data_IF_160707467926
#
_entry.id   IF_160707467926
#
_cell.length_a   1.000
_cell.length_b   1.000
_cell.length_c   1.000
_cell.angle_alpha   90.00
_cell.angle_beta   90.00
_cell.angle_gamma   90.00
#
_symmetry.space_group_name_H-M   'P 1'
#
loop_
_entity.id
_entity.type
_entity.pdbx_description
1 polymer ?
#
# COMPACT_ATOMS: atom_id res chain seq x y z
N UNK A 1 -9.65 2.01 23.25
CA UNK A 1 -11.33 1.16 23.24
C UNK A 1 -11.34 0.74 21.39
N UNK A 2 -10.86 -0.17 20.96
CA UNK A 2 -10.62 -0.42 19.59
C UNK A 2 -12.00 -0.63 18.98
N UNK A 3 -12.17 0.75 17.90
CA UNK A 3 -13.78 0.48 17.05
C UNK A 3 -13.56 -0.31 16.00
N UNK A 4 -14.32 -1.33 16.60
CA UNK A 4 -13.98 -2.20 15.20
C UNK A 4 -14.75 -1.74 13.87
N UNK A 5 -14.71 -2.50 12.81
CA UNK A 5 -15.57 -2.30 11.61
C UNK A 5 -16.70 -1.97 11.78
N UNK A 6 -17.66 -1.41 11.05
CA UNK A 6 -18.94 -0.95 11.01
C UNK A 6 -19.24 -2.01 10.17
N UNK A 7 -20.05 -2.90 10.50
CA UNK A 7 -20.71 -4.11 9.50
C UNK A 7 -21.87 -3.15 8.72
N UNK A 8 -21.90 -3.64 7.09
CA UNK A 8 -22.84 -3.26 6.48
C UNK A 8 -24.19 -4.00 6.89
N UNK A 9 -25.20 -3.28 7.07
CA UNK A 9 -26.36 -3.52 7.78
C UNK A 9 -26.99 -4.05 6.29
N UNK A 10 -27.70 -5.14 5.93
CA UNK A 10 -28.59 -5.86 5.23
C UNK A 10 -29.59 -4.99 4.74
N UNK A 11 -29.95 -5.10 3.25
CA UNK A 11 -30.96 -4.19 2.43
C UNK A 11 -32.26 -4.16 3.04
N UNK A 12 -32.27 -3.59 3.56
CA UNK A 12 -33.54 -3.26 4.62
C UNK A 12 -35.14 -2.64 3.15
N UNK A 13 -35.66 -3.59 3.07
CA UNK A 13 -36.56 -3.63 1.53
C UNK A 13 -37.48 -1.95 1.66
N UNK A 14 -37.55 -1.71 0.68
CA UNK A 14 -37.68 -0.86 0.00
C UNK A 14 -39.50 -0.35 0.46
N UNK A 15 -39.95 0.58 0.92
CA UNK A 15 -41.08 1.16 1.10
C UNK A 15 -41.79 1.88 2.29
N UNK A 16 -41.40 2.46 2.79
CA UNK A 16 -41.87 3.38 3.44
C UNK A 16 -41.60 4.56 4.29
N UNK A 17 -41.79 5.45 3.50
CA UNK A 17 -42.36 7.12 3.40
C UNK A 17 -41.03 7.99 4.32
N UNK A 18 -39.65 7.54 4.21
CA UNK A 18 -38.54 8.49 4.89
C UNK A 18 -38.78 9.30 4.18
N UNK A 19 -39.27 10.27 4.64
CA UNK A 19 -38.16 12.05 4.59
C UNK A 19 -36.73 11.94 4.46
N UNK A 20 -35.89 11.87 3.12
CA UNK A 20 -35.02 11.77 3.30
C UNK A 20 -34.20 13.30 4.06
N UNK A 21 -33.69 12.99 4.80
CA UNK A 21 -32.45 14.30 5.10
C UNK A 21 -31.01 13.36 4.71
N UNK A 22 -30.71 14.13 3.44
CA UNK A 22 -29.12 13.75 2.13
C UNK A 22 -28.13 14.83 3.77
N UNK A 23 -27.56 14.30 4.66
CA UNK A 23 -26.45 14.57 5.20
C UNK A 23 -25.50 13.49 4.96
N UNK A 24 -24.69 14.50 3.76
CA UNK A 24 -23.30 13.94 3.39
C UNK A 24 -22.29 14.10 4.28
N UNK A 25 -22.19 12.74 4.96
CA UNK A 25 -20.44 13.08 5.58
C UNK A 25 -19.48 12.59 4.95
N UNK A 26 -18.14 13.62 4.85
CA UNK A 26 -17.22 13.62 3.94
C UNK A 26 -15.93 13.49 5.27
N UNK A 27 -15.63 11.89 5.40
CA UNK A 27 -13.82 11.43 5.53
C UNK A 27 -12.90 11.81 4.98
N UNK A 28 -12.48 12.10 5.64
CA UNK A 28 -10.64 12.62 4.70
C UNK A 28 -10.09 11.84 5.30
N UNK A 29 -8.99 11.02 5.28
CA UNK A 29 -7.91 10.11 5.01
C UNK A 29 -7.05 10.89 4.42
N UNK A 30 -5.76 11.18 4.98
CA UNK A 30 -4.24 11.65 4.46
C UNK A 30 -3.68 10.52 4.36
N UNK A 31 -3.11 10.46 3.12
CA UNK A 31 -2.20 9.27 3.15
C UNK A 31 -0.96 9.50 2.06
N UNK A 32 0.55 8.93 2.39
CA UNK A 32 2.13 9.24 1.35
C UNK A 32 2.06 8.60 0.44
N UNK A 33 1.90 8.78 -0.48
CA UNK A 33 2.29 8.07 -1.46
C UNK A 33 3.31 8.39 -2.55
N UNK A 34 3.60 7.31 -3.87
CA UNK A 34 4.51 7.79 -4.95
C UNK A 34 4.24 8.55 -5.97
N UNK A 35 4.34 9.65 -5.99
CA UNK A 35 4.27 10.30 -7.21
C UNK A 35 4.86 10.03 -8.27
N UNK A 36 5.92 10.50 -8.38
CA UNK A 36 7.14 10.06 -9.41
C UNK A 36 7.73 8.70 -8.92
N UNK A 37 7.85 7.72 -9.92
CA UNK A 37 8.93 6.68 -10.08
C UNK A 37 10.28 7.03 -9.48
N UNK A 38 10.71 6.04 -8.42
CA UNK A 38 12.02 5.80 -8.11
C UNK A 38 13.13 4.78 -8.62
N UNK A 39 14.20 4.62 -9.31
CA UNK A 39 15.21 3.86 -8.97
C UNK A 39 16.64 3.82 -8.16
N UNK A 40 16.68 2.50 -8.06
CA UNK A 40 18.05 2.42 -7.07
C UNK A 40 18.81 1.49 -8.25
N UNK A 41 20.31 1.29 -7.76
CA UNK A 41 20.99 -0.20 -8.30
C UNK A 41 22.07 -0.05 -7.09
N UNK A 42 21.71 -1.10 -6.25
CA UNK A 42 22.51 -1.58 -5.32
C UNK A 42 23.27 -2.69 -5.83
N UNK A 43 24.68 -3.15 -5.50
CA UNK A 43 25.63 -3.94 -5.47
C UNK A 43 26.56 -4.65 -4.55
N UNK A 44 26.43 -5.85 -4.81
CA UNK A 44 27.00 -6.85 -2.95
C UNK A 44 27.51 -7.99 -3.82
N UNK A 45 29.15 -8.06 -3.44
CA UNK A 45 29.60 -9.27 -4.09
C UNK A 45 29.27 -9.66 -5.63
N UNK A 46 29.57 -8.63 -6.29
CA UNK A 46 29.39 -9.51 -7.62
C UNK A 46 27.51 -9.51 -7.91
N UNK A 47 26.43 -9.63 -7.29
CA UNK A 47 25.23 -9.28 -7.66
C UNK A 47 24.81 -7.62 -7.42
N UNK A 48 24.07 -7.69 -8.38
CA UNK A 48 23.22 -6.32 -8.80
C UNK A 48 21.39 -6.29 -8.33
N UNK A 49 20.91 -5.27 -7.32
CA UNK A 49 19.74 -5.65 -6.75
C UNK A 49 19.18 -4.10 -7.26
N UNK A 50 18.36 -4.34 -8.23
CA UNK A 50 17.77 -2.62 -8.73
C UNK A 50 16.39 -2.94 -8.46
N UNK A 51 16.09 -1.86 -7.61
CA UNK A 51 15.25 -1.14 -7.19
C UNK A 51 14.43 -0.10 -7.64
N UNK A 52 13.08 -0.23 -7.70
CA UNK A 52 11.77 0.04 -8.60
C UNK A 52 11.14 0.60 -8.10
N UNK A 53 10.15 1.83 -7.73
CA UNK A 53 8.65 2.21 -6.99
C UNK A 53 7.74 2.43 -8.07
N UNK A 54 6.89 2.19 -7.91
CA UNK A 54 5.58 2.46 -8.75
C UNK A 54 4.18 3.10 -7.67
N UNK A 55 3.45 4.13 -8.19
CA UNK A 55 2.04 4.33 -7.48
C UNK A 55 1.34 3.05 -8.21
N UNK A 56 0.53 2.70 -7.42
CA UNK A 56 -0.33 1.97 -7.98
C UNK A 56 -1.50 1.37 -6.63
N UNK A 57 -2.84 1.16 -7.50
CA UNK A 57 -4.40 1.23 -6.89
C UNK A 57 -4.64 0.17 -6.56
N UNK A 58 -4.56 -1.09 -7.38
CA UNK A 58 -4.90 -2.36 -7.16
C UNK A 58 -3.84 -3.54 -7.19
N UNK A 59 -4.87 -4.81 -6.69
CA UNK A 59 -3.24 -6.05 -6.77
C UNK A 59 -3.39 -6.36 -8.59
N UNK A 60 -4.19 -5.44 -9.86
CA UNK A 60 -4.20 -6.12 -10.74
C UNK A 60 -2.56 -5.00 -11.60
N UNK A 61 -2.62 -4.00 -10.85
CA UNK A 61 -1.71 -3.33 -11.48
C UNK A 61 -0.61 -3.51 -11.09
N UNK A 62 -0.15 -4.09 -9.55
CA UNK A 62 1.02 -4.82 -9.26
C UNK A 62 1.37 -5.84 -9.93
N UNK A 63 0.65 -7.06 -10.75
CA UNK A 63 0.62 -8.22 -11.18
C UNK A 63 1.62 -7.40 -12.64
N UNK A 64 0.74 -6.65 -13.12
CA UNK A 64 0.86 -6.01 -14.39
C UNK A 64 2.49 -5.48 -14.49
N UNK A 65 2.92 -4.95 -13.17
CA UNK A 65 4.62 -4.37 -13.21
C UNK A 65 5.41 -5.13 -12.94
N UNK A 66 4.90 -6.66 -12.29
CA UNK A 66 5.67 -7.73 -11.94
C UNK A 66 5.60 -8.21 -13.30
N UNK A 67 4.78 -8.56 -14.15
CA UNK A 67 5.35 -9.19 -15.48
C UNK A 67 5.63 -8.52 -16.49
N UNK A 68 5.60 -7.10 -16.08
CA UNK A 68 6.47 -6.58 -16.94
C UNK A 68 8.06 -6.35 -16.85
N UNK A 69 8.28 -6.13 -15.08
CA UNK A 69 9.97 -6.48 -14.71
C UNK A 69 10.52 -7.59 -15.42
N UNK A 70 9.85 -8.82 -15.29
CA UNK A 70 9.82 -10.35 -15.59
C UNK A 70 10.28 -10.18 -16.92
N UNK A 71 9.86 -9.39 -18.25
CA UNK A 71 9.91 -9.17 -19.53
C UNK A 71 11.33 -8.24 -19.80
N UNK A 72 11.37 -7.14 -18.80
CA UNK A 72 12.40 -6.27 -19.44
C UNK A 72 13.65 -6.86 -18.54
N UNK A 73 13.81 -7.43 -17.76
CA UNK A 73 15.08 -8.28 -17.09
C UNK A 73 14.80 -9.82 -17.32
N UNK A 74 14.78 -10.54 -18.31
CA UNK A 74 14.86 -11.94 -18.47
C UNK A 74 15.68 -12.66 -17.84
N UNK A 75 17.37 -11.96 -17.59
CA UNK A 75 18.67 -12.78 -16.77
C UNK A 75 18.36 -12.71 -15.88
N UNK A 76 17.36 -11.86 -14.90
CA UNK A 76 17.10 -11.87 -13.97
C UNK A 76 16.97 -12.95 -13.28
N UNK A 77 17.67 -13.68 -11.83
CA UNK A 77 17.06 -14.50 -11.25
C UNK A 77 15.98 -14.21 -10.40
N UNK A 78 15.56 -13.48 -9.44
CA UNK A 78 14.11 -12.91 -9.01
C UNK A 78 14.28 -11.66 -9.11
N UNK A 79 12.43 -11.55 -8.92
CA UNK A 79 11.52 -9.90 -8.82
C UNK A 79 11.09 -10.26 -7.39
N UNK A 80 11.59 -10.19 -6.78
CA UNK A 80 11.06 -9.60 -5.29
C UNK A 80 10.21 -8.09 -5.02
N UNK A 81 9.06 -8.47 -4.42
CA UNK A 81 8.43 -7.06 -4.15
C UNK A 81 7.61 -7.33 -3.24
N UNK A 82 7.13 -5.99 -2.50
CA UNK A 82 6.31 -5.93 -1.79
C UNK A 82 5.62 -4.61 -2.33
N UNK A 83 4.16 -4.41 -1.83
CA UNK A 83 3.08 -3.29 -1.82
C UNK A 83 2.43 -3.44 -0.67
N UNK A 84 1.71 -1.92 -0.72
CA UNK A 84 0.62 -1.81 0.32
C UNK A 84 -0.38 -0.50 -0.33
N UNK A 85 -1.44 -1.41 -0.30
CA UNK A 85 -2.83 -0.60 -0.63
C UNK A 85 -3.78 0.08 0.13
N UNK A 86 -4.59 1.25 0.19
CA UNK A 86 -5.55 1.40 0.70
C UNK A 86 -4.71 2.51 1.86
N UNK A 87 -6.07 3.72 2.08
CA UNK A 87 -5.43 4.58 3.46
C UNK A 87 -5.65 4.15 4.59
N UNK A 88 -6.30 3.05 4.88
CA UNK A 88 -6.05 2.00 6.21
C UNK A 88 -5.04 1.57 6.25
N UNK A 89 -3.74 1.67 5.41
CA UNK A 89 -2.86 0.58 5.62
C UNK A 89 -2.52 -1.06 5.64
N UNK A 90 -4.06 -1.25 5.47
CA UNK A 90 -4.34 -2.27 5.90
C UNK A 90 -4.07 -3.55 5.29
N UNK A 91 -4.31 -3.23 3.49
CA UNK A 91 -3.98 -4.34 2.93
C UNK A 91 -2.71 -4.18 2.15
N UNK A 92 -1.44 -5.31 2.75
CA UNK A 92 -0.57 -5.49 1.99
C UNK A 92 -0.16 -6.73 1.46
N UNK A 93 1.16 -7.08 0.49
CA UNK A 93 1.65 -8.17 0.68
C UNK A 93 2.88 -7.99 0.31
N UNK A 94 3.98 -9.38 0.20
CA UNK A 94 4.98 -9.30 -0.57
C UNK A 94 5.26 -10.76 -0.91
N UNK A 95 6.64 -10.17 -1.72
CA UNK A 95 7.11 -11.91 -2.24
C UNK A 95 8.82 -12.07 -2.18
N UNK A 96 9.32 -13.05 -1.66
CA UNK A 96 10.53 -13.45 -2.21
C UNK A 96 10.58 -13.83 -3.50
N UNK A 97 10.28 -14.56 -4.21
CA UNK A 97 10.13 -14.73 -5.28
C UNK A 97 11.13 -15.87 -5.60
N UNK A 98 11.48 -16.79 -4.58
CA UNK A 98 12.19 -17.73 -4.76
C UNK A 98 13.98 -17.13 -3.80
N UNK A 99 13.70 -16.26 -3.22
CA UNK A 99 14.94 -16.28 -2.49
C UNK A 99 14.92 -16.93 -1.17
N UNK A 100 15.79 -17.18 -0.15
CA UNK A 100 15.08 -18.03 0.97
C UNK A 100 14.32 -17.08 1.73
N UNK A 101 13.26 -17.85 2.24
CA UNK A 101 12.02 -17.28 3.14
C UNK A 101 12.28 -15.77 4.08
N UNK A 102 11.88 -15.02 4.14
CA UNK A 102 11.98 -13.76 4.63
C UNK A 102 13.19 -13.14 4.20
N UNK A 103 14.37 -13.13 3.28
CA UNK A 103 15.06 -12.39 3.04
C UNK A 103 14.92 -11.35 1.93
N UNK A 104 13.96 -11.22 1.53
CA UNK A 104 13.49 -10.37 -0.04
C UNK A 104 12.51 -9.47 0.92
N UNK A 105 11.27 -10.44 0.38
CA UNK A 105 10.34 -9.47 0.94
C UNK A 105 9.73 -8.68 1.72
N UNK A 106 9.69 -9.03 3.00
CA UNK A 106 10.09 -8.73 4.19
C UNK A 106 10.44 -7.51 4.39
N UNK A 107 11.91 -7.02 4.41
CA UNK A 107 12.79 -6.41 4.31
C UNK A 107 12.57 -5.08 3.38
N UNK A 108 12.04 -5.34 1.98
CA UNK A 108 11.27 -4.68 1.17
C UNK A 108 10.03 -3.77 2.17
N UNK A 109 9.09 -4.81 2.41
CA UNK A 109 7.85 -4.20 3.40
C UNK A 109 8.36 -3.46 4.14
N UNK A 110 9.42 -3.36 4.91
CA UNK A 110 9.59 -2.92 6.06
C UNK A 110 10.65 -1.81 5.72
N UNK A 111 10.62 -1.39 4.24
CA UNK A 111 10.67 0.55 3.84
C UNK A 111 9.95 0.77 3.28
N UNK A 112 8.75 0.62 2.78
CA UNK A 112 7.51 0.95 2.90
C UNK A 112 6.85 1.59 4.52
N UNK A 113 6.51 0.77 5.09
CA UNK A 113 6.02 0.96 6.51
C UNK A 113 7.02 1.83 7.29
N UNK A 114 8.75 2.34 7.00
CA UNK A 114 9.07 3.10 7.71
C UNK A 114 9.24 4.78 7.22
N UNK A 115 9.19 4.58 5.39
CA UNK A 115 8.67 5.55 4.57
C UNK A 115 6.81 6.25 4.80
N UNK A 116 6.11 5.05 5.42
CA UNK A 116 4.83 5.61 5.77
C UNK A 116 3.69 5.42 4.22
N UNK A 117 4.68 4.98 3.53
CA UNK A 117 3.90 4.53 1.99
C UNK A 117 2.48 3.84 2.35
N UNK A 118 1.40 4.53 1.03
CA UNK A 118 0.66 3.52 0.52
C UNK A 118 0.03 3.69 -0.65
N UNK A 119 -0.65 2.79 -1.25
CA UNK A 119 -0.50 2.56 -2.92
C UNK A 119 0.26 2.79 -3.64
N UNK A 120 1.48 1.75 -3.01
CA UNK A 120 2.59 1.66 -3.84
C UNK A 120 2.95 0.52 -3.84
N UNK A 121 3.92 -0.02 -5.33
CA UNK A 121 4.82 -1.11 -5.27
C UNK A 121 6.63 -0.71 -5.14
N UNK A 122 6.99 -1.65 -4.14
CA UNK A 122 8.20 -1.43 -4.45
C UNK A 122 8.81 -3.31 -4.96
N UNK A 123 9.44 -2.75 -5.94
CA UNK A 123 10.35 -4.37 -6.61
C UNK A 123 11.63 -4.31 -6.84
N UNK A 124 12.51 -5.31 -6.65
CA UNK A 124 13.47 -4.96 -6.64
C UNK A 124 13.86 -6.81 -7.38
N UNK A 125 14.60 -5.99 -8.93
CA UNK A 125 15.15 -7.22 -9.75
C UNK A 125 16.78 -7.76 -9.12
N UNK A 126 16.62 -8.89 -9.25
CA UNK A 126 18.04 -9.27 -8.62
C UNK A 126 19.19 -10.06 -9.80
N UNK A 127 20.19 -9.53 -10.15
CA UNK A 127 20.92 -10.05 -10.66
C UNK A 127 22.34 -11.25 -10.05
N UNK A 128 22.17 -12.46 -10.22
CA UNK A 128 22.98 -13.01 -9.52
C UNK A 128 24.88 -13.09 -9.91
N UNK A 129 26.04 -12.59 -8.89
CA UNK A 129 27.14 -12.09 -9.21
C UNK A 129 27.99 -13.14 -9.06
N UNK A 130 27.69 -14.17 -8.50
CA UNK A 130 28.31 -15.91 -8.85
C UNK A 130 29.26 -16.18 -7.06
N UNK A 131 28.43 -14.90 -6.43
CA UNK A 131 28.96 -15.22 -4.66
C UNK A 131 27.65 -15.19 -4.00
N UNK A 132 27.63 -16.21 -3.31
CA UNK A 132 26.40 -16.50 -2.48
C UNK A 132 26.61 -15.24 -1.12
N UNK A 133 25.62 -14.99 -0.75
CA UNK A 133 25.50 -13.52 0.06
C UNK A 133 25.13 -14.20 1.74
N UNK A 134 24.72 -15.21 1.70
CA UNK A 134 23.92 -15.35 2.85
C UNK A 134 22.48 -14.76 3.29
N UNK A 135 21.86 -15.68 4.48
CA UNK A 135 20.95 -15.12 4.38
C UNK A 135 20.57 -13.55 5.45
N UNK A 136 21.72 -12.96 5.96
CA UNK A 136 22.08 -11.19 6.96
C UNK A 136 22.37 -10.44 5.33
N UNK A 137 23.16 -11.23 4.32
CA UNK A 137 23.48 -10.59 2.93
C UNK A 137 22.71 -10.03 2.25
N UNK A 138 21.54 -11.10 2.44
CA UNK A 138 20.13 -10.80 1.44
C UNK A 138 19.50 -9.57 1.69
N UNK A 139 19.00 -9.80 3.06
CA UNK A 139 18.28 -9.18 3.74
C UNK A 139 18.58 -7.59 3.88
N UNK A 140 20.18 -7.66 3.80
CA UNK A 140 20.54 -5.97 3.73
C UNK A 140 20.49 -5.65 2.41
N UNK A 141 20.86 -6.16 1.44
CA UNK A 141 20.87 -6.07 -0.08
C UNK A 141 19.73 -5.76 -0.30
N UNK A 142 18.56 -6.34 -0.24
CA UNK A 142 17.19 -5.92 -0.57
C UNK A 142 16.53 -4.94 0.13
N UNK A 143 16.75 -4.21 1.56
CA UNK A 143 16.37 -3.31 2.47
C UNK A 143 17.16 -2.07 1.76
N UNK A 144 18.38 -2.63 0.91
CA UNK A 144 19.01 -1.81 0.69
C UNK A 144 18.65 -0.67 -0.40
N UNK A 145 18.77 -1.40 -1.45
CA UNK A 145 17.71 -1.14 -3.07
C UNK A 145 16.55 -0.81 -2.75
N UNK A 146 15.88 -1.35 -1.89
CA UNK A 146 14.08 -0.90 -1.74
C UNK A 146 14.26 0.70 -1.13
N UNK A 147 15.43 1.15 -0.12
CA UNK A 147 15.55 1.84 1.02
C UNK A 147 15.98 3.39 -0.55
N UNK A 148 16.66 2.93 -1.26
CA UNK A 148 17.30 3.92 -1.93
C UNK A 148 16.25 4.35 -3.46
N UNK A 149 15.72 3.22 -3.64
CA UNK A 149 14.43 3.24 -4.77
C UNK A 149 13.15 4.39 -4.05
N UNK A 150 13.09 4.22 -2.96
CA UNK A 150 12.09 4.75 -2.29
C UNK A 150 13.02 6.57 -1.70
N UNK A 151 13.97 6.55 -1.46
CA UNK A 151 14.75 7.94 -1.47
C UNK A 151 14.69 8.70 -2.99
N UNK A 152 14.90 8.51 -4.16
CA UNK A 152 14.95 8.82 -5.61
C UNK A 152 13.61 8.73 -5.78
N UNK A 153 12.56 8.46 -5.16
CA UNK A 153 10.92 9.06 -5.74
C UNK A 153 10.51 10.12 -5.08
N UNK A 154 10.02 10.73 -5.93
CA UNK A 154 8.73 12.17 -5.31
C UNK A 154 8.13 11.54 -4.44
N UNK A 155 7.58 11.77 -3.60
CA UNK A 155 6.94 11.11 -2.62
C UNK A 155 5.76 13.09 -2.36
N UNK A 156 4.45 12.40 -2.23
CA UNK A 156 3.43 13.10 -2.02
C UNK A 156 2.32 12.97 -1.04
N UNK A 157 2.20 13.51 -0.11
CA UNK A 157 0.92 13.59 0.76
C UNK A 157 -0.43 13.80 -0.06
N UNK A 158 -1.23 12.91 -0.12
CA UNK A 158 -2.68 12.85 -0.88
C UNK A 158 -3.84 12.77 0.28
N UNK A 159 -4.92 12.99 -0.17
CA UNK A 159 -6.12 12.91 0.24
C UNK A 159 -7.22 11.78 -0.02
N UNK A 160 -7.90 11.14 0.54
CA UNK A 160 -8.91 10.42 0.08
C UNK A 160 -9.98 10.41 0.98
N UNK A 161 -11.44 11.05 0.15
CA UNK A 161 -12.85 11.13 0.85
C UNK A 161 -13.56 10.11 0.62
N UNK A 162 -14.41 9.95 1.75
CA UNK A 162 -15.29 8.52 1.89
C UNK A 162 -16.43 9.24 2.34
N UNK A 163 -17.63 8.94 1.66
CA UNK A 163 -18.99 9.43 1.39
C UNK A 163 -19.56 8.73 2.09
N UNK A 164 -20.59 8.88 3.55
CA UNK A 164 -21.45 7.99 3.72
C UNK A 164 -22.75 9.08 3.61
N UNK A 165 -23.85 7.90 3.37
CA UNK A 165 -24.86 8.70 3.51
C UNK A 165 -25.50 8.01 5.07
N UNK A 166 -26.05 8.32 5.70
CA UNK A 166 -27.06 8.27 7.13
C UNK A 166 -28.27 8.62 7.20
N UNK A 167 -28.90 7.64 7.21
CA UNK A 167 -30.57 7.19 7.16
C UNK A 167 -30.53 7.86 8.97
N UNK A 168 -31.36 8.25 9.20
CA UNK A 168 -32.06 8.55 10.52
C UNK A 168 -33.91 8.55 10.70
N UNK A 169 -34.18 8.48 11.51
CA UNK A 169 -35.48 9.68 12.13
C UNK A 169 -35.49 10.89 12.11
N UNK A 170 -36.33 11.82 11.82
CA UNK A 170 -36.18 13.20 12.08
C UNK A 170 -35.80 13.26 13.56
N UNK A 171 -36.70 12.94 14.44
CA UNK A 171 -36.42 13.00 15.48
C UNK A 171 -35.24 12.59 15.91
N UNK A 172 -34.32 11.58 15.88
CA UNK A 172 -32.65 11.54 16.32
C UNK A 172 -31.93 12.06 15.84
N UNK A 173 -32.73 12.76 14.68
CA UNK A 173 -31.39 14.09 13.71
C UNK A 173 -30.42 14.83 15.02
N UNK A 174 -31.05 15.13 15.86
CA UNK A 174 -29.86 16.16 16.88
C UNK A 174 -29.35 15.33 17.60
N UNK A 175 -29.73 14.12 17.80
CA UNK A 175 -28.68 13.19 18.04
C UNK A 175 -27.33 12.41 17.82
N UNK A 176 -27.81 12.48 16.50
CA UNK A 176 -26.73 11.93 15.68
C UNK A 176 -26.25 13.00 14.96
N UNK A 177 -26.45 13.96 14.75
CA UNK A 177 -25.73 15.47 14.56
C UNK A 177 -24.96 15.61 16.02
N UNK A 178 -25.00 15.90 16.68
CA UNK A 178 -24.30 15.70 18.12
C UNK A 178 -23.13 14.58 18.07
N UNK A 179 -23.62 13.25 17.88
CA UNK A 179 -22.15 12.17 18.01
C UNK A 179 -21.44 12.45 16.58
N UNK A 180 -21.93 13.43 15.46
CA UNK A 180 -20.98 13.36 14.40
C UNK A 180 -19.71 14.20 14.83
N UNK A 181 -20.10 15.60 15.47
CA UNK A 181 -19.78 16.93 16.06
C UNK A 181 -18.50 16.07 16.78
N UNK A 182 -19.11 15.63 17.87
CA UNK A 182 -17.93 14.69 18.80
C UNK A 182 -16.93 14.05 17.96
N UNK A 183 -17.00 13.66 16.60
CA UNK A 183 -16.20 12.54 16.29
C UNK A 183 -14.99 13.39 15.46
N UNK A 184 -14.76 14.58 15.72
CA UNK A 184 -14.40 15.83 14.71
C UNK A 184 -14.61 15.46 13.48
N UNK A 185 -15.64 15.07 12.57
CA UNK A 185 -16.07 14.75 11.31
C UNK A 185 -16.67 15.73 10.96
#
# INVERSE_FOLDING_TARGET
MANGPIEKPDAYGADDGWKKAKNALIVREFYKTIKSSGESIYKEKGSRFLGFTRSVNSEQEVKDFIANFRKSHPQSVHVCYAFRLGADMKHFRYSDDGEPSNTAGPPIFGQIQQAGLTNCLVAVVRYYGGVKLGVGGLIQAYRQAAKEAIISSEIVETEDYFLYEIHCDFSDLPQVMNWLKSQKI
#
